data_IF_100489064253
#
_entry.id   IF_100489064253
#
_cell.length_a   1.000
_cell.length_b   1.000
_cell.length_c   1.000
_cell.angle_alpha   90.00
_cell.angle_beta   90.00
_cell.angle_gamma   90.00
#
_symmetry.space_group_name_H-M   'P 1'
#
loop_
_entity.id
_entity.type
_entity.pdbx_description
1 polymer ?
#
# COMPACT_ATOMS: atom_id res chain seq x y z
N UNK A 1 -4.34 -6.81 -9.15
CA UNK A 1 -4.93 -6.34 -7.91
C UNK A 1 -5.87 -5.44 -8.23
N UNK A 2 -6.54 -4.89 -7.09
CA UNK A 2 -7.93 -4.09 -7.58
C UNK A 2 -7.46 -2.57 -7.54
N UNK A 3 -6.63 -2.74 -6.50
CA UNK A 3 -6.27 -0.94 -5.64
C UNK A 3 -5.38 -1.09 -5.79
N UNK A 4 -4.71 0.20 -6.42
CA UNK A 4 -3.10 0.55 -6.31
C UNK A 4 -2.92 2.17 -5.58
N UNK A 5 -2.64 2.06 -4.44
CA UNK A 5 -2.70 3.47 -3.07
C UNK A 5 -1.46 4.32 -3.93
N UNK A 6 -1.90 5.46 -3.93
CA UNK A 6 -0.69 6.75 -4.25
C UNK A 6 -0.43 7.47 -3.21
N UNK A 7 0.68 7.90 -2.34
CA UNK A 7 0.50 8.84 -0.95
C UNK A 7 0.62 9.96 -2.18
N UNK A 8 -0.14 11.28 -2.57
CA UNK A 8 -0.49 12.03 -3.35
C UNK A 8 0.66 13.23 -2.90
N UNK A 9 1.00 13.09 -1.68
CA UNK A 9 2.29 14.16 -1.17
C UNK A 9 3.47 13.91 -1.52
N UNK A 10 3.81 13.02 -2.21
CA UNK A 10 4.78 12.05 -2.74
C UNK A 10 5.06 12.64 -4.42
N UNK A 11 5.79 13.57 -4.65
CA UNK A 11 5.66 14.01 -6.35
C UNK A 11 6.55 12.95 -7.27
N UNK A 12 7.30 11.93 -6.54
CA UNK A 12 7.82 10.87 -7.08
C UNK A 12 6.86 9.74 -7.33
N UNK A 13 6.35 9.08 -6.47
CA UNK A 13 5.51 8.32 -6.12
C UNK A 13 4.23 8.76 -7.10
N UNK A 14 3.41 9.96 -7.23
CA UNK A 14 2.28 10.35 -8.56
C UNK A 14 2.77 10.50 -9.57
N UNK A 15 4.85 11.14 -9.91
CA UNK A 15 4.92 10.85 -11.27
C UNK A 15 4.96 9.83 -11.92
N UNK A 16 5.89 8.89 -11.00
CA UNK A 16 6.36 7.39 -11.60
C UNK A 16 4.39 7.00 -12.16
N UNK A 17 3.27 6.63 -11.22
CA UNK A 17 1.83 6.47 -11.18
C UNK A 17 1.40 6.41 -12.57
N UNK A 18 1.06 7.80 -12.74
CA UNK A 18 0.83 8.86 -13.86
C UNK A 18 1.54 8.84 -15.09
N UNK A 19 2.73 8.45 -14.89
CA UNK A 19 3.18 8.45 -16.26
C UNK A 19 3.33 6.96 -16.67
N UNK A 20 2.82 6.04 -15.79
CA UNK A 20 2.46 4.68 -16.48
C UNK A 20 1.39 4.32 -16.59
N UNK A 21 0.20 5.11 -15.32
CA UNK A 21 -1.03 4.93 -15.88
C UNK A 21 -1.59 5.76 -17.66
N UNK A 22 -0.64 6.63 -17.97
CA UNK A 22 -1.42 7.39 -18.92
C UNK A 22 -2.29 8.32 -19.52
N UNK A 23 -2.34 9.20 -20.09
CA UNK A 23 -2.84 10.76 -20.03
C UNK A 23 -4.00 10.80 -19.76
N UNK A 24 -5.12 9.58 -19.65
CA UNK A 24 -6.15 9.75 -19.10
C UNK A 24 -6.54 10.01 -17.58
N UNK A 25 -5.45 8.82 -16.72
CA UNK A 25 -4.95 9.22 -15.37
C UNK A 25 -4.35 10.71 -15.08
N UNK A 26 -3.31 10.85 -16.23
CA UNK A 26 -2.83 12.57 -15.89
C UNK A 26 -3.71 13.55 -15.73
N UNK A 27 -4.60 13.92 -16.99
CA UNK A 27 -5.84 14.69 -16.92
C UNK A 27 -6.73 15.09 -15.79
N UNK A 28 -6.73 13.51 -15.00
CA UNK A 28 -7.53 14.01 -13.93
C UNK A 28 -7.06 14.15 -12.45
N UNK A 29 -5.59 13.86 -12.53
CA UNK A 29 -4.30 14.16 -11.40
C UNK A 29 -3.92 15.56 -11.76
N UNK A 30 -3.97 16.00 -13.22
CA UNK A 30 -3.64 18.03 -13.18
C UNK A 30 -4.40 18.85 -12.66
N UNK A 31 -6.14 17.72 -13.00
CA UNK A 31 -7.09 18.99 -12.37
C UNK A 31 -7.33 18.69 -11.05
N UNK A 32 -7.33 17.46 -10.42
CA UNK A 32 -7.41 17.68 -9.00
C UNK A 32 -6.13 18.37 -7.90
N UNK A 33 -4.81 18.17 -8.59
CA UNK A 33 -3.76 19.11 -8.13
C UNK A 33 -3.72 20.49 -8.53
N UNK A 34 -4.43 20.79 -9.50
CA UNK A 34 -4.98 22.37 -9.31
C UNK A 34 -6.03 22.86 -8.13
N UNK A 35 -7.06 21.67 -8.43
CA UNK A 35 -7.97 22.55 -7.40
C UNK A 35 -7.71 22.24 -5.46
N UNK A 36 -6.07 21.59 -6.02
CA UNK A 36 -5.83 21.40 -3.86
C UNK A 36 -6.16 20.49 -3.83
N UNK A 37 -7.10 19.11 -4.47
CA UNK A 37 -7.95 18.21 -3.93
C UNK A 37 -6.85 16.67 -4.38
N UNK A 38 -6.32 16.57 -3.38
CA UNK A 38 -5.15 15.78 -2.77
C UNK A 38 -5.53 13.92 -2.63
N UNK A 39 -6.95 14.20 -2.21
CA UNK A 39 -7.58 13.09 -1.60
C UNK A 39 -8.65 12.44 -2.60
N UNK A 40 -8.11 11.73 -3.75
CA UNK A 40 -9.04 11.45 -5.04
C UNK A 40 -8.72 10.32 -5.21
N UNK A 41 -9.90 9.23 -6.71
CA UNK A 41 -9.78 8.13 -6.97
C UNK A 41 -9.97 8.50 -8.63
N UNK A 42 -8.96 7.26 -9.11
CA UNK A 42 -8.98 7.50 -10.87
C UNK A 42 -9.84 5.70 -10.87
N UNK A 43 -9.90 6.15 -12.16
CA UNK A 43 -9.22 4.00 -12.61
C UNK A 43 -8.01 3.74 -13.30
N UNK A 44 -7.90 2.89 -13.35
CA UNK A 44 -6.53 2.19 -13.38
C UNK A 44 -5.57 2.72 -14.66
N UNK A 45 -6.63 3.32 -15.54
CA UNK A 45 -5.25 3.52 -16.76
C UNK A 45 -4.91 2.29 -17.63
N UNK A 46 -3.31 2.24 -17.89
CA UNK A 46 -3.22 1.71 -18.30
C UNK A 46 -2.12 0.70 -17.41
N UNK A 47 -3.10 0.86 -16.17
CA UNK A 47 -2.24 -0.22 -14.94
C UNK A 47 -3.14 -1.02 -14.69
N UNK A 48 -2.58 -2.45 -14.87
CA UNK A 48 -3.63 -3.42 -14.60
C UNK A 48 -3.67 -3.74 -12.76
N UNK A 49 -4.56 -2.39 -12.86
CA UNK A 49 -5.44 -2.34 -11.64
C UNK A 49 -7.14 -1.95 -12.54
N UNK A 50 -8.29 -1.90 -10.89
CA UNK A 50 -9.31 -1.23 -10.99
C UNK A 50 -9.72 0.13 -11.14
N UNK A 51 -8.67 0.37 -10.02
CA UNK A 51 -9.04 2.04 -9.11
C UNK A 51 -7.07 2.47 -8.99
N UNK A 52 -7.11 3.98 -8.80
CA UNK A 52 -6.18 4.03 -8.32
C UNK A 52 -5.94 5.23 -7.27
N UNK A 53 -5.73 4.81 -6.07
CA UNK A 53 -6.34 5.54 -4.68
C UNK A 53 -5.58 6.69 -4.55
N UNK A 54 -5.70 8.16 -4.74
CA UNK A 54 -4.80 9.25 -4.39
C UNK A 54 -5.04 9.17 -2.92
N UNK A 55 -4.10 9.29 -1.71
CA UNK A 55 -4.35 9.64 -0.56
C UNK A 55 -3.36 10.47 0.04
N UNK A 56 -3.78 12.02 0.75
CA UNK A 56 -2.29 12.62 1.09
C UNK A 56 -2.04 11.59 2.42
N UNK A 57 -0.82 12.37 2.50
CA UNK A 57 -0.36 11.73 3.50
C UNK A 57 0.97 12.61 4.68
N UNK A 58 1.25 12.96 5.49
CA UNK A 58 1.73 13.89 6.20
C UNK A 58 2.23 13.72 7.36
N UNK A 59 3.44 13.45 8.22
CA UNK A 59 3.40 13.03 9.79
C UNK A 59 4.51 14.60 9.89
N UNK A 60 3.88 15.34 11.04
CA UNK A 60 5.00 16.22 11.28
C UNK A 60 5.70 15.68 12.52
N UNK A 61 7.16 15.59 11.70
CA UNK A 61 8.68 15.26 12.23
C UNK A 61 8.89 15.73 13.85
N UNK A 62 8.23 16.98 13.93
CA UNK A 62 8.41 18.03 15.58
C UNK A 62 7.07 16.81 16.85
N UNK A 63 6.66 16.33 16.36
CA UNK A 63 5.45 15.69 17.17
C UNK A 63 5.48 13.83 16.57
N UNK A 64 6.18 13.30 17.33
CA UNK A 64 6.33 12.00 16.86
C UNK A 64 4.93 10.95 17.46
N UNK A 65 4.27 11.17 18.18
CA UNK A 65 3.29 10.81 18.65
C UNK A 65 2.03 10.71 17.52
N UNK A 66 2.19 11.30 16.84
CA UNK A 66 1.24 11.79 15.48
C UNK A 66 1.59 10.62 14.60
N UNK A 67 2.94 10.15 14.54
CA UNK A 67 3.41 8.89 13.63
C UNK A 67 2.48 8.05 13.19
N UNK A 68 1.79 6.97 14.62
CA UNK A 68 0.98 5.64 14.59
C UNK A 68 -0.55 6.34 13.98
N UNK A 69 -0.69 7.40 14.58
CA UNK A 69 -1.92 8.12 14.21
C UNK A 69 -2.16 8.51 12.26
N UNK A 70 -1.48 9.47 12.47
CA UNK A 70 -1.90 9.51 10.87
C UNK A 70 -1.28 8.38 9.85
N UNK A 71 -0.42 7.70 9.59
CA UNK A 71 -0.38 6.21 9.63
C UNK A 71 -1.77 5.56 9.53
N UNK A 72 -2.64 5.18 10.93
CA UNK A 72 -3.85 5.00 10.58
C UNK A 72 -4.47 5.64 10.26
N UNK A 73 -4.63 6.39 10.43
CA UNK A 73 -5.77 7.49 9.53
C UNK A 73 -5.65 7.31 8.13
N UNK A 74 -4.17 7.21 7.07
CA UNK A 74 -3.91 7.07 5.50
C UNK A 74 -4.50 5.39 5.65
N UNK A 75 -4.45 3.86 5.93
CA UNK A 75 -4.77 2.88 5.95
C UNK A 75 -6.06 2.87 5.90
N UNK A 76 -7.06 3.47 7.13
CA UNK A 76 -8.70 3.45 7.18
C UNK A 76 -9.10 3.69 6.03
N UNK A 77 -8.29 4.73 5.70
CA UNK A 77 -9.04 5.95 4.73
C UNK A 77 -8.96 5.15 3.07
N UNK A 78 -8.04 3.79 3.24
CA UNK A 78 -7.97 3.42 1.97
C UNK A 78 -8.62 2.06 2.07
N UNK A 79 -8.75 1.25 3.77
CA UNK A 79 -9.39 0.19 3.32
C UNK A 79 -10.73 0.67 3.62
N UNK A 80 -11.31 2.01 3.76
CA UNK A 80 -12.71 2.45 3.56
C UNK A 80 -13.20 2.34 2.32
N UNK A 81 -12.25 3.40 1.39
CA UNK A 81 -12.74 3.14 -0.11
C UNK A 81 -12.58 1.56 -0.60
N UNK A 82 -11.55 0.59 -0.61
CA UNK A 82 -11.95 -0.33 -0.73
C UNK A 82 -13.45 -1.16 -0.79
N UNK A 83 -13.70 -1.04 0.50
CA UNK A 83 -14.85 -1.61 0.78
C UNK A 83 -16.39 -0.76 0.06
N UNK A 84 -16.40 0.38 0.15
CA UNK A 84 -17.46 1.38 -0.84
C UNK A 84 -17.16 0.63 -2.20
N UNK A 85 -16.42 0.49 -2.73
CA UNK A 85 -15.96 0.18 -4.08
C UNK A 85 -15.91 -1.68 -3.88
N UNK A 86 -16.36 -2.12 -3.03
CA UNK A 86 -16.31 -4.06 -3.02
C UNK A 86 -15.31 -4.91 -4.20
N UNK A 87 -14.06 -3.69 -3.82
CA UNK A 87 -12.65 -4.65 -3.62
C UNK A 87 -11.83 -5.00 -2.96
N UNK A 88 -10.83 -6.35 -3.24
CA UNK A 88 -10.60 -6.91 -1.73
C UNK A 88 -8.99 -7.01 -2.03
N UNK A 89 -8.30 -6.72 -3.12
CA UNK A 89 -6.60 -6.58 -3.24
C UNK A 89 -6.47 -5.54 -3.02
N UNK A 90 -5.55 -4.94 -2.17
CA UNK A 90 -5.24 -3.70 -2.27
C UNK A 90 -3.34 -3.59 -2.26
N UNK A 91 -2.80 -2.56 -3.05
CA UNK A 91 -1.14 -2.57 -3.17
C UNK A 91 -0.90 -0.98 -2.18
N UNK A 92 0.03 -1.13 -1.06
CA UNK A 92 0.09 -0.14 -0.71
C UNK A 92 1.39 0.34 -0.64
N UNK A 93 1.61 1.62 -0.89
CA UNK A 93 3.21 1.68 -1.21
C UNK A 93 4.15 1.67 0.66
N UNK A 94 5.34 1.83 0.51
CA UNK A 94 5.83 2.06 1.71
C UNK A 94 5.76 3.11 1.93
N UNK A 95 4.30 4.19 2.48
CA UNK A 95 4.55 5.03 2.94
C UNK A 95 5.65 5.89 4.24
N UNK A 96 6.29 6.86 4.42
CA UNK A 96 7.11 7.12 5.63
C UNK A 96 8.54 6.97 5.62
N UNK A 97 8.80 5.91 4.59
CA UNK A 97 9.94 5.29 4.41
C UNK A 97 10.96 6.11 3.28
N UNK A 98 12.43 6.31 3.36
CA UNK A 98 13.08 6.83 2.69
C UNK A 98 13.43 8.50 2.80
N UNK A 99 13.00 8.84 2.07
CA UNK A 99 13.60 10.56 2.08
C UNK A 99 12.81 11.02 3.12
N UNK A 100 11.86 10.43 3.55
CA UNK A 100 11.14 11.06 5.07
C UNK A 100 11.64 10.93 6.52
N UNK A 101 12.74 9.45 6.10
CA UNK A 101 13.94 9.51 6.85
C UNK A 101 12.80 8.77 8.82
N UNK A 102 11.49 8.14 8.47
CA UNK A 102 11.12 7.60 9.65
C UNK A 102 11.95 6.27 9.62
N UNK A 103 11.77 6.00 10.95
CA UNK A 103 12.35 4.55 10.93
C UNK A 103 11.48 3.21 10.47
N UNK A 104 12.31 2.48 9.61
CA UNK A 104 11.19 1.29 8.88
C UNK A 104 10.40 0.43 9.81
N UNK A 105 11.14 0.11 10.84
CA UNK A 105 10.76 -1.01 11.82
C UNK A 105 9.24 0.17 12.60
N UNK A 106 9.40 0.98 12.69
CA UNK A 106 8.06 1.72 13.30
C UNK A 106 7.06 1.89 12.19
N UNK A 107 7.68 1.96 11.16
CA UNK A 107 6.50 2.21 9.75
C UNK A 107 5.55 0.66 9.37
N UNK A 108 6.72 0.04 9.55
CA UNK A 108 6.27 -1.38 9.31
C UNK A 108 5.04 -2.13 10.32
N UNK A 109 5.69 -1.93 11.59
CA UNK A 109 4.83 -2.26 12.78
C UNK A 109 3.44 -1.22 12.49
N UNK A 110 3.46 0.06 12.44
CA UNK A 110 2.25 0.65 12.58
C UNK A 110 1.33 0.35 11.25
N UNK A 111 2.03 0.47 9.98
CA UNK A 111 0.77 -0.17 8.94
C UNK A 111 0.51 -1.41 9.19
N UNK A 112 1.61 -2.12 8.93
CA UNK A 112 0.92 -3.89 9.16
C UNK A 112 -0.12 -3.86 10.93
N UNK A 113 0.27 -3.63 11.86
CA UNK A 113 -1.09 -3.74 12.89
C UNK A 113 -2.35 -2.98 12.89
N UNK A 114 -2.46 -1.51 11.90
CA UNK A 114 -3.25 -1.13 11.81
C UNK A 114 -4.23 -2.21 10.24
N UNK A 115 -3.65 -2.67 9.15
CA UNK A 115 -4.16 -3.14 8.54
C UNK A 115 -4.83 -4.42 8.76
N UNK A 116 -4.12 -5.00 9.76
CA UNK A 116 -4.65 -6.55 10.55
C UNK A 116 -5.79 -5.82 11.72
N UNK A 117 -5.29 -4.87 12.13
CA UNK A 117 -7.34 -4.41 12.81
C UNK A 117 -8.11 -3.83 12.02
N UNK A 118 -7.96 -3.51 10.86
CA UNK A 118 -9.20 -2.97 10.10
C UNK A 118 -9.99 -4.24 9.33
N UNK A 119 -9.12 -5.11 8.86
CA UNK A 119 -9.65 -6.70 8.33
C UNK A 119 -10.15 -7.71 9.27
N UNK A 120 -9.51 -7.47 10.77
CA UNK A 120 -10.24 -8.68 11.33
C UNK A 120 -11.79 -8.28 12.01
N UNK A 121 -12.28 -6.95 11.76
CA UNK A 121 -13.23 -6.64 12.11
C UNK A 121 -14.47 -7.05 10.53
N UNK A 122 -13.83 -7.72 9.92
CA UNK A 122 -14.59 -7.76 8.49
C UNK A 122 -14.83 -9.82 8.32
N UNK A 123 -16.03 -9.84 9.26
CA UNK A 123 -16.58 -10.98 8.85
C UNK A 123 -16.48 -11.92 7.80
N UNK A 124 -16.47 -11.25 7.19
CA UNK A 124 -17.14 -11.93 5.49
C UNK A 124 -16.58 -11.55 4.61
N UNK A 125 -15.22 -11.27 4.42
CA UNK A 125 -14.43 -10.53 2.90
C UNK A 125 -13.16 -11.33 3.19
N UNK A 126 -12.80 -11.75 2.42
CA UNK A 126 -11.08 -11.87 2.17
C UNK A 126 -10.44 -11.40 1.37
N UNK A 127 -9.73 -10.06 2.21
CA UNK A 127 -8.56 -9.15 1.99
C UNK A 127 -7.45 -10.06 1.78
N UNK A 128 -6.59 -9.19 -0.01
CA UNK A 128 -4.67 -9.36 -0.22
C UNK A 128 -4.52 -8.31 0.39
N UNK A 129 -3.66 -8.14 0.52
CA UNK A 129 -2.97 -6.76 1.20
C UNK A 129 -1.14 -7.03 0.87
N UNK A 130 -0.90 -6.24 -0.32
CA UNK A 130 0.31 -6.13 -0.84
C UNK A 130 1.04 -4.44 -0.29
N UNK A 131 2.16 -5.10 0.17
CA UNK A 131 3.00 -4.05 0.76
C UNK A 131 4.29 -3.78 -0.44
N UNK A 132 3.79 -2.79 -0.98
CA UNK A 132 4.85 -2.42 -2.67
C UNK A 132 6.33 -1.44 -2.13
N UNK A 133 7.43 -2.04 -2.30
CA UNK A 133 8.59 -1.51 -1.78
C UNK A 133 9.69 -1.48 -2.98
N UNK A 134 10.93 -0.34 -3.01
CA UNK A 134 11.24 0.05 -3.71
C UNK A 134 12.46 -1.00 -3.84
N UNK A 135 13.29 -1.70 -5.04
CA UNK A 135 14.19 -2.77 -4.85
C UNK A 135 15.57 -1.73 -3.97
N UNK A 136 15.45 -0.77 -4.26
CA UNK A 136 16.53 -0.16 -3.32
C UNK A 136 16.54 -0.07 -2.03
N UNK A 137 15.42 -0.09 -1.66
CA UNK A 137 14.93 0.25 -0.01
C UNK A 137 15.32 -1.54 0.85
N UNK A 138 16.34 -1.43 1.04
CA UNK A 138 16.49 -2.93 1.34
C UNK A 138 15.82 -3.13 3.26
N UNK A 139 16.74 -2.13 3.76
CA UNK A 139 16.25 -1.86 5.06
C UNK A 139 14.41 -1.81 5.46
N UNK A 140 13.96 -1.07 4.46
CA UNK A 140 12.50 -1.12 4.53
C UNK A 140 12.16 -2.94 4.01
N UNK A 141 12.12 -3.25 3.26
CA UNK A 141 12.43 -4.77 2.81
C UNK A 141 12.00 -5.52 4.32
N UNK A 142 13.46 -5.21 4.79
CA UNK A 142 13.69 -6.49 5.94
C UNK A 142 12.89 -6.42 7.35
N UNK A 143 12.47 -4.79 7.64
CA UNK A 143 11.93 -4.51 8.84
C UNK A 143 10.27 -5.18 8.47
N UNK A 144 9.52 -4.79 7.16
CA UNK A 144 8.07 -5.48 6.72
C UNK A 144 8.52 -6.82 6.99
N UNK A 145 9.58 -7.45 6.27
CA UNK A 145 9.70 -9.04 6.26
C UNK A 145 9.33 -9.67 7.37
N UNK A 146 10.19 -8.66 8.25
CA UNK A 146 10.58 -9.43 9.89
C UNK A 146 9.53 -9.15 10.66
N UNK A 147 8.35 -8.20 10.35
CA UNK A 147 7.56 -7.99 11.26
C UNK A 147 6.35 -9.02 10.89
N UNK A 148 6.29 -8.79 9.38
CA UNK A 148 5.06 -10.02 8.87
C UNK A 148 5.77 -11.38 9.61
N UNK A 149 6.87 -12.23 9.59
CA UNK A 149 7.05 -12.94 10.20
C UNK A 149 6.82 -13.69 11.44
N UNK A 150 7.22 -12.41 12.81
CA UNK A 150 6.51 -12.32 13.78
C UNK A 150 5.44 -12.54 14.17
N UNK A 151 4.41 -11.97 13.16
CA UNK A 151 2.66 -12.32 13.20
C UNK A 151 3.00 -13.85 13.16
N UNK A 152 3.10 -14.43 12.25
CA UNK A 152 3.00 -16.20 11.82
C UNK A 152 3.76 -16.69 12.59
N UNK A 153 4.82 -16.62 13.32
CA UNK A 153 5.17 -17.14 14.56
C UNK A 153 4.34 -17.20 15.61
N UNK A 154 3.22 -16.54 15.85
CA UNK A 154 2.43 -16.25 16.82
C UNK A 154 1.39 -17.02 16.43
N UNK A 155 0.69 -17.10 15.19
CA UNK A 155 -0.20 -18.33 14.82
C UNK A 155 0.30 -19.62 14.67
N UNK A 156 1.07 -20.19 14.52
CA UNK A 156 1.64 -21.65 13.66
C UNK A 156 0.80 -22.74 14.61
N UNK A 157 -0.45 -22.92 14.54
CA UNK A 157 -0.17 -24.73 13.86
C UNK A 157 -0.80 -24.58 12.42
N UNK A 158 -0.83 -25.62 11.57
CA UNK A 158 0.10 -25.10 9.90
C UNK A 158 -0.87 -25.29 9.10
N UNK A 159 -0.70 -24.18 8.10
CA UNK A 159 -1.17 -24.59 7.14
C UNK A 159 -0.22 -23.26 5.91
N UNK A 160 0.35 -24.40 4.83
CA UNK A 160 1.10 -24.25 4.26
C UNK A 160 0.65 -22.67 3.11
N UNK A 161 1.68 -21.95 3.32
CA UNK A 161 1.13 -20.74 2.33
C UNK A 161 2.77 -20.68 1.34
N UNK A 162 2.39 -21.14 0.10
CA UNK A 162 3.16 -21.62 -1.01
C UNK A 162 4.28 -19.93 -1.27
N UNK A 163 5.70 -20.05 -1.46
CA UNK A 163 6.39 -18.72 -1.72
C UNK A 163 6.31 -18.83 -3.32
N UNK A 164 5.59 -18.43 -4.26
CA UNK A 164 5.50 -17.87 -5.91
C UNK A 164 6.69 -17.03 -5.80
N UNK A 165 8.19 -17.75 -6.19
CA UNK A 165 8.91 -17.00 -6.63
C UNK A 165 8.77 -16.51 -8.30
N UNK A 166 7.70 -15.58 -8.74
CA UNK A 166 7.73 -15.63 -10.22
C UNK A 166 6.32 -15.12 -10.57
N UNK A 167 5.76 -13.80 -10.50
CA UNK A 167 4.73 -13.03 -11.78
C UNK A 167 5.59 -12.36 -12.66
N UNK A 168 5.71 -12.90 -13.55
CA UNK A 168 6.13 -12.54 -15.32
C UNK A 168 5.13 -10.92 -15.07
N UNK A 169 5.57 -10.30 -15.20
CA UNK A 169 5.13 -8.61 -15.84
C UNK A 169 6.01 -8.58 -17.07
N UNK A 170 5.55 -9.00 -18.81
CA UNK A 170 6.19 -8.64 -19.81
C UNK A 170 6.37 -7.80 -19.86
N UNK A 171 7.83 -7.16 -19.91
CA UNK A 171 9.26 -6.90 -20.62
C UNK A 171 8.95 -5.46 -21.41
N UNK A 172 8.28 -4.44 -20.24
CA UNK A 172 9.19 -2.89 -21.09
C UNK A 172 9.50 -2.14 -19.19
N UNK A 173 10.75 -2.24 -19.24
CA UNK A 173 11.13 -1.35 -18.19
C UNK A 173 10.47 -0.34 -16.91
N UNK A 174 10.36 -1.45 -15.86
CA UNK A 174 10.56 -0.97 -14.36
C UNK A 174 11.36 -2.61 -13.80
N UNK A 175 12.57 -1.88 -13.37
CA UNK A 175 13.28 -2.92 -12.65
C UNK A 175 12.97 -3.57 -11.35
N UNK A 176 12.62 -4.89 -11.51
CA UNK A 176 12.57 -5.72 -10.01
C UNK A 176 11.72 -5.01 -8.78
N UNK A 177 10.29 -4.68 -9.00
CA UNK A 177 9.56 -4.74 -7.45
C UNK A 177 9.67 -6.33 -6.71
N UNK A 178 9.96 -5.65 -5.67
CA UNK A 178 9.05 -7.25 -4.55
C UNK A 178 8.01 -6.82 -4.45
N UNK A 179 7.21 -7.96 -4.49
CA UNK A 179 6.04 -8.27 -3.66
C UNK A 179 6.18 -9.13 -2.48
N UNK A 180 6.15 -8.88 -1.41
CA UNK A 180 5.44 -9.72 -0.04
C UNK A 180 3.79 -9.12 -0.23
N UNK A 181 3.48 -10.50 -0.15
CA UNK A 181 1.95 -10.65 -0.09
C UNK A 181 1.48 -11.21 1.41
N UNK A 182 0.41 -10.44 1.66
CA UNK A 182 -0.26 -11.24 2.85
C UNK A 182 -1.49 -11.64 2.48
N UNK A 183 -1.41 -12.78 2.68
CA UNK A 183 -2.91 -13.28 1.87
C UNK A 183 -3.57 -13.64 3.11
N UNK A 184 -4.45 -13.04 3.55
CA UNK A 184 -5.46 -13.20 4.90
C UNK A 184 -6.99 -13.69 4.24
N UNK A 185 -7.27 -15.14 4.20
CA UNK A 185 -7.88 -15.99 4.57
C UNK A 185 -8.75 -16.27 5.62
N UNK A 186 -10.08 -15.80 6.08
CA UNK A 186 -10.86 -16.05 7.15
C UNK A 186 -11.65 -17.60 6.31
N UNK A 187 -11.19 -18.57 7.29
CA UNK A 187 -12.17 -19.78 7.35
C UNK A 187 -12.84 -19.76 8.46
N UNK A 188 -14.27 -20.42 7.52
CA UNK A 188 -14.79 -20.86 9.36
C UNK A 188 -14.77 -22.38 9.71
#
# INVERSE_FOLDING_TARGET
VDIIVVCSTSTILCNGIISAAGYQVKAIYDQQSWCGLLAFETDGGYLPCKKIVFRPWTCDKNQPQNLKQSIGTFITSVIACAREHNLTTIAFPSIGCGQLGHDPKLIAEYMIAETYRQLNILVHSQFVVSFVLLPEQRNVYDAFSDRLNQLQTVENKPTSISFDKQSTLNKCELTKIYCSVLIYSCEN
#
